data_IF_960561696808
#
_entry.id   IF_960561696808
#
_cell.length_a   1.000
_cell.length_b   1.000
_cell.length_c   1.000
_cell.angle_alpha   90.00
_cell.angle_beta   90.00
_cell.angle_gamma   90.00
#
_symmetry.space_group_name_H-M   'P 1'
#
loop_
_entity.id
_entity.type
_entity.pdbx_description
1 polymer ?
#
# COMPACT_ATOMS: atom_id res chain seq x y z
N UNK A 1 -2.85 4.26 -12.19
CA UNK A 1 -4.35 4.70 -12.45
C UNK A 1 -4.60 4.24 -10.97
N UNK A 2 -6.49 5.09 -10.27
CA UNK A 2 -6.37 4.89 -9.44
C UNK A 2 -7.44 3.43 -9.23
N UNK A 3 -7.30 2.36 -8.69
CA UNK A 3 -7.51 1.48 -7.85
C UNK A 3 -7.08 0.16 -8.75
N UNK A 4 -6.02 0.32 -8.99
CA UNK A 4 -4.77 -0.51 -9.73
C UNK A 4 -3.94 -0.87 -8.00
N UNK A 5 -3.57 -2.45 -8.01
CA UNK A 5 -2.83 -2.76 -7.54
C UNK A 5 -1.24 -2.90 -7.46
N UNK A 6 -0.45 -2.50 -6.71
CA UNK A 6 0.94 -2.67 -7.69
C UNK A 6 1.79 -3.45 -5.79
N UNK A 7 3.25 -3.53 -6.50
CA UNK A 7 4.20 -4.25 -5.14
C UNK A 7 5.46 -3.02 -5.03
N UNK A 8 4.88 -2.37 -3.72
CA UNK A 8 6.31 -1.42 -3.52
C UNK A 8 7.24 -1.97 -2.72
N UNK A 9 8.38 -1.48 -2.46
CA UNK A 9 9.50 -1.62 -1.77
C UNK A 9 8.98 -0.43 -0.65
N UNK A 10 9.12 -0.82 0.76
CA UNK A 10 8.89 -0.14 1.31
C UNK A 10 10.38 -0.04 2.24
N UNK A 11 10.98 0.74 2.58
CA UNK A 11 12.63 0.63 3.08
C UNK A 11 11.76 0.62 4.96
N UNK A 12 12.81 -0.18 5.55
CA UNK A 12 12.65 0.09 6.75
C UNK A 12 13.08 1.23 7.28
N UNK A 13 12.56 1.79 8.91
CA UNK A 13 13.32 2.93 9.43
C UNK A 13 14.67 2.97 9.85
N UNK A 14 15.40 2.16 9.45
CA UNK A 14 16.67 1.63 9.55
C UNK A 14 17.66 1.93 8.08
N UNK A 15 16.69 2.02 6.85
CA UNK A 15 17.56 2.26 5.20
C UNK A 15 18.18 1.62 5.16
N UNK A 16 18.49 0.44 5.53
CA UNK A 16 19.52 -0.95 5.09
C UNK A 16 18.87 -2.51 4.24
N UNK A 17 17.74 -1.82 4.56
CA UNK A 17 16.79 -2.87 3.78
C UNK A 17 15.19 -2.39 3.24
N UNK A 18 14.45 -3.34 2.15
CA UNK A 18 13.14 -2.93 2.07
C UNK A 18 12.45 -4.28 2.08
N UNK A 19 11.15 -4.21 2.05
CA UNK A 19 10.14 -5.12 2.17
C UNK A 19 9.44 -4.80 0.81
N UNK A 20 8.89 -5.90 0.09
CA UNK A 20 7.72 -5.67 -1.30
C UNK A 20 6.62 -6.18 -0.45
N UNK A 21 5.55 -4.81 -0.64
CA UNK A 21 3.63 -5.01 -0.24
C UNK A 21 2.96 -4.74 -1.49
N UNK A 22 2.20 -5.07 -0.97
CA UNK A 22 0.74 -5.07 -2.33
C UNK A 22 0.43 -3.54 -1.54
N UNK A 23 -0.08 -2.81 -2.33
CA UNK A 23 -0.77 -0.96 -2.11
C UNK A 23 -1.39 -0.68 -3.39
N UNK A 24 -2.64 -0.45 -2.84
CA UNK A 24 -3.69 0.04 -3.57
C UNK A 24 -3.47 1.61 -4.24
N UNK A 25 -3.34 2.30 -5.57
CA UNK A 25 -3.53 3.03 -6.06
C UNK A 25 -4.94 4.59 -5.21
N UNK A 26 -4.69 5.22 -4.82
CA UNK A 26 -5.66 6.35 -4.50
C UNK A 26 -5.73 7.09 -5.22
N UNK A 27 -4.36 8.25 -5.82
CA UNK A 27 -4.32 9.02 -6.62
C UNK A 27 -2.78 8.98 -7.40
N UNK A 28 -3.10 9.13 -8.67
CA UNK A 28 -1.85 9.46 -9.19
C UNK A 28 -1.75 10.93 -9.67
N UNK A 29 -0.83 11.47 -8.80
CA UNK A 29 -0.08 12.57 -9.11
C UNK A 29 0.90 12.67 -10.44
N UNK A 30 1.17 12.15 -11.19
CA UNK A 30 2.25 11.81 -12.28
C UNK A 30 3.68 11.46 -11.83
N UNK A 31 4.38 12.60 -11.41
CA UNK A 31 5.74 12.01 -10.61
C UNK A 31 5.24 11.22 -9.17
N UNK A 32 4.22 11.34 -8.42
CA UNK A 32 4.42 11.06 -7.33
C UNK A 32 2.78 10.33 -7.51
N UNK A 33 2.45 8.89 -6.16
CA UNK A 33 1.04 8.30 -5.88
C UNK A 33 0.74 8.29 -4.45
N UNK A 34 -0.24 8.57 -3.81
CA UNK A 34 -0.84 8.33 -2.44
C UNK A 34 -1.38 6.97 -2.64
N UNK A 35 -1.16 6.08 -2.26
CA UNK A 35 -1.52 4.81 -1.76
C UNK A 35 -1.77 4.58 -0.72
N UNK A 36 -2.88 3.57 -0.52
CA UNK A 36 -3.36 2.41 1.04
C UNK A 36 -2.50 1.32 0.65
N UNK A 37 -1.73 0.94 2.46
CA UNK A 37 -0.77 -0.29 2.03
C UNK A 37 -1.79 -1.72 2.41
N UNK A 38 -1.63 -2.52 1.58
CA UNK A 38 -2.50 -3.58 1.97
C UNK A 38 -1.50 -4.81 2.82
N UNK A 39 -2.08 -5.57 3.30
CA UNK A 39 -1.34 -5.93 4.59
C UNK A 39 -2.77 -7.42 4.67
N UNK A 40 -1.79 -8.89 4.81
CA UNK A 40 -2.59 -9.78 4.72
C UNK A 40 -3.42 -10.06 6.66
N UNK A 41 -2.79 -9.66 7.14
CA UNK A 41 -2.81 -9.67 8.93
C UNK A 41 -4.14 -8.88 8.84
N UNK A 42 -5.44 -9.79 9.47
CA UNK A 42 -6.73 -8.89 9.53
C UNK A 42 -6.44 -7.95 11.05
N UNK A 43 -7.05 -6.71 10.74
CA UNK A 43 -7.00 -5.44 11.13
C UNK A 43 -8.65 -5.04 11.46
N UNK A 44 -8.99 -4.42 11.80
CA UNK A 44 -10.29 -4.43 12.59
C UNK A 44 -10.81 -2.81 12.83
N UNK A 45 -9.89 -1.54 12.97
CA UNK A 45 -10.07 -0.75 13.45
C UNK A 45 -10.80 0.19 12.07
N UNK A 46 -10.85 1.30 12.66
CA UNK A 46 -12.24 2.10 11.45
C UNK A 46 -11.64 2.36 10.07
N UNK A 47 -10.52 2.77 10.28
CA UNK A 47 -10.08 2.85 8.65
C UNK A 47 -9.48 1.42 7.78
N UNK A 48 -9.95 0.27 8.64
CA UNK A 48 -9.48 -0.85 7.83
C UNK A 48 -10.59 -1.49 6.72
N UNK A 49 -10.48 -1.23 5.74
CA UNK A 49 -11.23 -2.03 4.49
C UNK A 49 -10.83 -3.28 4.41
N UNK A 50 -11.82 -4.28 4.06
CA UNK A 50 -11.72 -5.38 3.75
C UNK A 50 -11.66 -5.38 1.91
N UNK A 51 -10.49 -6.03 1.47
CA UNK A 51 -10.42 -6.18 0.18
C UNK A 51 -11.50 -7.73 -0.07
N UNK A 52 -12.14 -7.73 -1.13
CA UNK A 52 -13.15 -8.74 -1.93
C UNK A 52 -12.88 -8.88 -3.54
N UNK A 53 -13.10 -10.11 -4.17
CA UNK A 53 -12.79 -9.92 -5.61
C UNK A 53 -14.27 -9.62 -5.72
#
# INVERSE_FOLDING_TARGET
MFGEIFICQFPFTSGTASKPRPVLVLFDLQEDVVICRITSVIRSGLLDIKLAD
#
